data_IF_887016880723
#
_entry.id   IF_887016880723
#
_cell.length_a   1.000
_cell.length_b   1.000
_cell.length_c   1.000
_cell.angle_alpha   90.00
_cell.angle_beta   90.00
_cell.angle_gamma   90.00
#
_symmetry.space_group_name_H-M   'P 1'
#
loop_
_entity.id
_entity.type
_entity.pdbx_description
1 polymer ?
#
# COMPACT_ATOMS: atom_id res chain seq x y z
N UNK A 1 2.66 16.14 18.47
CA UNK A 1 2.20 15.52 17.46
C UNK A 1 2.72 14.51 17.50
N UNK A 2 3.77 13.79 18.23
CA UNK A 2 3.81 12.16 18.69
C UNK A 2 3.41 11.43 19.27
N UNK A 3 2.62 11.92 19.88
CA UNK A 3 1.52 11.35 20.79
C UNK A 3 0.44 10.86 19.88
N UNK A 4 0.03 11.15 19.00
CA UNK A 4 -0.88 10.91 18.60
C UNK A 4 -0.61 9.61 17.21
N UNK A 5 0.62 9.82 16.98
CA UNK A 5 1.25 9.27 16.06
C UNK A 5 1.34 7.55 16.48
N UNK A 6 1.79 7.58 17.68
CA UNK A 6 2.06 6.67 19.14
C UNK A 6 0.57 5.94 19.06
N UNK A 7 -0.29 6.80 19.55
CA UNK A 7 -1.56 6.34 20.07
C UNK A 7 -2.24 5.26 19.08
N UNK A 8 -2.22 5.88 17.48
CA UNK A 8 -3.18 5.55 16.40
C UNK A 8 -1.89 4.17 16.20
N UNK A 9 -0.69 4.19 16.00
CA UNK A 9 -0.11 2.56 15.71
C UNK A 9 -0.56 1.65 16.92
N UNK A 10 -0.32 1.93 18.32
CA UNK A 10 -0.89 0.92 19.04
C UNK A 10 -2.15 0.38 19.21
N UNK A 11 -3.29 1.84 18.78
CA UNK A 11 -4.86 1.33 18.43
C UNK A 11 -4.72 0.20 17.20
N UNK A 12 -3.89 0.78 15.86
CA UNK A 12 -3.98 -0.49 14.95
C UNK A 12 -3.14 -2.40 15.47
N UNK A 13 -2.68 -1.96 16.20
CA UNK A 13 -2.16 -3.18 16.91
C UNK A 13 -2.40 -3.91 17.54
N UNK A 14 -3.56 -3.00 18.75
CA UNK A 14 -4.37 -3.37 19.50
C UNK A 14 -5.84 -4.04 18.82
N UNK A 15 -6.37 -3.13 17.65
CA UNK A 15 -7.23 -3.85 16.57
C UNK A 15 -6.72 -4.61 15.56
N UNK A 16 -5.81 -5.05 15.50
CA UNK A 16 -4.84 -6.13 14.12
C UNK A 16 -5.50 -7.11 14.04
N UNK A 17 -6.39 -7.39 13.06
CA UNK A 17 -7.61 -7.88 12.00
C UNK A 17 -6.93 -9.18 11.15
N UNK A 18 -5.61 -8.95 11.29
CA UNK A 18 -4.68 -10.14 10.54
C UNK A 18 -5.60 -11.69 10.63
N UNK A 19 -6.10 -11.96 11.98
CA UNK A 19 -6.95 -13.36 11.74
C UNK A 19 -8.24 -13.09 10.97
N UNK A 20 -8.66 -12.19 10.21
CA UNK A 20 -9.42 -11.87 10.35
C UNK A 20 -9.88 -12.20 8.75
N UNK A 21 -8.85 -11.88 8.19
CA UNK A 21 -8.84 -12.02 6.77
C UNK A 21 -8.32 -13.61 6.01
N UNK A 22 -8.91 -13.90 5.11
CA UNK A 22 -8.03 -15.05 4.16
C UNK A 22 -6.67 -15.02 3.93
N UNK A 23 -6.10 -16.20 3.97
CA UNK A 23 -4.69 -16.42 3.77
C UNK A 23 -4.15 -15.97 3.25
N UNK A 24 -4.34 -15.00 2.01
CA UNK A 24 -4.10 -14.37 0.79
C UNK A 24 -5.33 -13.87 0.48
N UNK A 25 -5.29 -12.63 0.71
CA UNK A 25 -5.97 -11.59 -0.23
C UNK A 25 -4.89 -10.13 -0.78
N UNK A 26 -5.42 -9.47 -1.75
CA UNK A 26 -5.42 -8.12 -2.76
C UNK A 26 -6.32 -6.83 -1.87
N UNK A 27 -5.41 -6.00 -1.57
CA UNK A 27 -5.61 -4.28 -1.44
C UNK A 27 -4.99 -3.37 -2.83
N UNK A 28 -5.66 -2.20 -2.99
CA UNK A 28 -5.14 -1.40 -3.64
C UNK A 28 -5.12 -0.23 -3.41
N UNK A 29 -3.71 0.45 -4.02
CA UNK A 29 -3.80 2.39 -3.90
C UNK A 29 -3.53 3.04 -4.90
N UNK A 30 -4.31 3.84 -5.15
CA UNK A 30 -4.05 4.97 -5.96
C UNK A 30 -3.07 5.94 -6.20
N UNK A 31 -2.40 6.39 -6.29
CA UNK A 31 -1.76 7.75 -6.07
C UNK A 31 -1.35 8.58 -7.24
N UNK A 32 -0.75 9.37 -6.83
CA UNK A 32 0.76 10.42 -8.15
C UNK A 32 1.78 10.27 -7.35
N UNK A 33 2.77 10.17 -8.41
CA UNK A 33 4.05 9.80 -8.02
C UNK A 33 4.94 11.47 -8.73
N UNK A 34 5.99 11.96 -8.42
CA UNK A 34 7.00 12.38 -9.33
C UNK A 34 7.37 11.50 -10.56
N UNK A 35 7.61 12.50 -11.62
CA UNK A 35 8.43 11.45 -12.37
C UNK A 35 9.67 10.83 -12.58
N UNK A 36 10.13 11.69 -11.05
CA UNK A 36 11.93 11.33 -10.36
C UNK A 36 11.80 10.10 -9.44
N UNK A 37 10.28 10.40 -8.69
CA UNK A 37 10.45 8.59 -7.92
C UNK A 37 10.07 7.75 -8.58
N UNK A 38 9.12 8.07 -9.64
CA UNK A 38 8.61 6.59 -10.56
C UNK A 38 9.83 6.31 -11.80
N UNK A 39 10.88 6.82 -11.97
CA UNK A 39 11.62 6.69 -12.90
C UNK A 39 12.71 5.99 -11.65
N UNK A 40 12.77 6.08 -10.58
CA UNK A 40 13.86 5.91 -9.65
C UNK A 40 12.74 4.11 -9.22
N UNK A 41 11.92 4.01 -8.89
CA UNK A 41 11.14 3.00 -8.33
C UNK A 41 11.65 1.80 -9.69
N UNK A 42 10.95 2.36 -10.82
CA UNK A 42 11.24 1.41 -11.98
C UNK A 42 12.77 1.15 -12.42
N UNK A 43 13.53 1.78 -12.01
CA UNK A 43 14.86 1.05 -11.80
C UNK A 43 15.02 0.38 -11.11
N UNK A 44 14.80 0.07 -9.87
CA UNK A 44 14.88 -0.68 -8.54
C UNK A 44 13.77 -2.05 -9.29
N UNK A 45 14.21 -2.42 -9.96
CA UNK A 45 12.91 -3.51 -10.32
C UNK A 45 13.07 -4.48 -9.75
N UNK A 46 12.49 -5.49 -8.90
CA UNK A 46 12.88 -6.79 -7.76
C UNK A 46 13.17 -6.17 -6.62
N UNK A 47 13.38 -4.69 -6.25
CA UNK A 47 13.80 -4.06 -4.89
C UNK A 47 12.39 -3.48 -4.29
N UNK A 48 12.39 -3.38 -2.49
CA UNK A 48 11.88 -2.71 -1.52
C UNK A 48 11.42 -1.26 -2.26
N UNK A 49 10.19 -1.19 -2.00
CA UNK A 49 9.24 -0.16 -1.48
C UNK A 49 8.35 -0.03 -0.13
N UNK A 50 9.12 0.79 0.83
CA UNK A 50 9.31 1.51 2.20
C UNK A 50 7.78 2.45 1.95
N UNK A 51 6.73 2.37 2.78
CA UNK A 51 6.21 3.25 3.06
C UNK A 51 6.32 3.91 4.74
N UNK A 52 7.10 5.34 4.80
CA UNK A 52 7.09 5.68 6.09
C UNK A 52 5.95 6.48 6.73
N UNK A 53 5.38 6.48 6.04
CA UNK A 53 3.52 6.48 7.05
C UNK A 53 2.89 5.79 7.30
N UNK A 54 1.40 5.90 7.69
CA UNK A 54 0.88 5.10 7.45
C UNK A 54 0.12 4.83 6.63
N UNK A 55 -0.37 3.80 5.98
CA UNK A 55 -0.48 3.29 4.51
C UNK A 55 -1.71 2.90 4.27
N UNK A 56 -3.04 3.98 3.78
CA UNK A 56 -4.33 3.57 3.70
C UNK A 56 -4.63 3.13 2.09
N UNK A 57 -5.21 2.01 2.33
CA UNK A 57 -5.80 0.75 0.93
C UNK A 57 -6.79 0.37 1.15
N UNK A 58 -7.74 0.27 -0.10
CA UNK A 58 -8.88 -0.43 -0.29
C UNK A 58 -9.18 -1.79 -0.88
N UNK A 59 -9.97 -2.60 -0.76
CA UNK A 59 -10.07 -3.64 -1.47
C UNK A 59 -10.86 -3.29 -2.31
N UNK A 60 -11.30 -2.18 -2.93
CA UNK A 60 -11.61 -1.83 -4.16
C UNK A 60 -11.09 -1.25 -5.31
N UNK A 61 -10.47 -1.79 -6.61
CA UNK A 61 -9.55 -1.83 -7.49
C UNK A 61 -10.48 0.05 -7.98
N UNK A 62 -11.68 0.26 -7.79
CA UNK A 62 -12.02 1.61 -8.47
C UNK A 62 -11.93 2.44 -7.89
N UNK A 63 -11.83 2.15 -6.54
CA UNK A 63 -11.46 3.94 -5.48
C UNK A 63 -9.61 3.87 -5.91
N UNK A 64 -8.88 3.03 -5.73
CA UNK A 64 -7.67 3.43 -6.33
C UNK A 64 -7.31 4.07 -7.48
N UNK A 65 -8.10 3.25 -8.78
CA UNK A 65 -8.46 3.85 -10.15
C UNK A 65 -8.23 5.01 -10.09
N UNK A 66 -9.66 5.55 -9.53
CA UNK A 66 -9.79 6.59 -9.40
C UNK A 66 -9.09 8.02 -8.91
N UNK A 67 -8.09 7.48 -7.82
CA UNK A 67 -7.18 8.68 -7.34
C UNK A 67 -5.88 8.44 -8.61
N UNK A 68 -5.69 7.19 -8.96
CA UNK A 68 -4.33 7.07 -10.08
C UNK A 68 -4.46 7.88 -11.48
N UNK A 69 -5.66 7.98 -12.10
CA UNK A 69 -6.00 8.37 -12.81
C UNK A 69 -6.42 10.14 -12.65
N UNK A 70 -6.66 10.17 -11.67
CA UNK A 70 -6.76 11.73 -11.38
C UNK A 70 -5.42 12.69 -11.49
N UNK A 71 -4.83 11.78 -10.90
CA UNK A 71 -3.26 12.34 -10.65
C UNK A 71 -2.22 12.28 -12.11
N UNK A 72 -2.90 11.63 -12.77
CA UNK A 72 -2.11 11.20 -14.09
C UNK A 72 -2.29 12.62 -14.89
N UNK A 73 -3.41 13.36 -14.68
CA UNK A 73 -3.66 14.56 -15.27
C UNK A 73 -3.00 15.72 -15.13
N UNK A 74 -2.12 15.51 -14.13
CA UNK A 74 -1.62 16.62 -13.17
C UNK A 74 -0.11 16.67 -14.21
N UNK A 75 0.55 17.74 -14.56
CA UNK A 75 1.69 18.08 -15.06
C UNK A 75 2.91 17.00 -14.22
N UNK A 76 3.73 16.72 -14.65
CA UNK A 76 5.50 16.41 -13.70
C UNK A 76 4.63 15.22 -12.85
N UNK A 77 3.12 14.65 -12.89
CA UNK A 77 3.01 13.64 -12.02
C UNK A 77 2.51 12.52 -12.81
N UNK A 78 3.05 11.51 -12.40
CA UNK A 78 2.86 10.03 -13.10
C UNK A 78 1.74 9.00 -11.86
N UNK A 79 0.51 8.39 -12.62
CA UNK A 79 -0.64 7.84 -11.80
C UNK A 79 0.31 6.39 -11.76
N UNK A 80 -0.26 5.98 -10.10
CA UNK A 80 0.08 4.66 -10.02
C UNK A 80 -0.77 3.83 -9.26
N UNK A 81 -1.40 2.86 -9.91
CA UNK A 81 -2.09 1.90 -8.86
C UNK A 81 -1.40 0.81 -8.47
N UNK A 82 -1.22 1.18 -7.32
CA UNK A 82 -0.32 -0.31 -6.43
C UNK A 82 -1.15 -1.16 -6.13
N UNK A 83 -1.09 -2.46 -6.89
CA UNK A 83 -1.44 -4.03 -6.22
C UNK A 83 -1.06 -4.67 -5.33
N UNK A 84 -1.05 -4.58 -4.06
CA UNK A 84 -0.65 -5.23 -2.83
C UNK A 84 -1.54 -6.36 -2.57
N UNK A 85 -0.28 -7.55 -2.67
CA UNK A 85 -0.44 -8.92 -2.43
C UNK A 85 -0.42 -9.45 -0.99
N UNK A 86 -1.03 -9.84 0.22
CA UNK A 86 -0.67 -9.69 1.12
C UNK A 86 -1.30 -11.55 1.29
N UNK A 87 -0.11 -11.66 2.47
CA UNK A 87 -0.20 -13.22 2.86
C UNK A 87 -0.77 -12.94 4.55
N UNK A 88 -1.54 -13.12 5.09
CA UNK A 88 -1.72 -12.89 6.37
C UNK A 88 -1.51 -13.68 7.48
N UNK A 89 -1.26 -14.75 7.13
CA UNK A 89 -0.03 -15.40 8.25
C UNK A 89 1.01 -15.16 8.23
N UNK A 90 1.78 -14.54 7.29
CA UNK A 90 2.94 -13.92 7.58
C UNK A 90 3.59 -12.52 7.64
N UNK A 91 2.75 -11.50 7.25
CA UNK A 91 2.81 -10.27 6.72
C UNK A 91 3.19 -9.52 8.12
N UNK A 92 4.18 -8.67 8.69
CA UNK A 92 4.99 -8.53 9.95
C UNK A 92 4.20 -7.03 10.28
N UNK A 93 3.44 -6.57 9.26
CA UNK A 93 3.34 -5.14 9.39
C UNK A 93 1.64 -5.58 9.98
N UNK A 94 1.78 -4.31 11.26
CA UNK A 94 0.16 -4.66 12.06
C UNK A 94 -0.76 -3.94 10.68
N UNK A 95 -2.08 -4.57 10.49
CA UNK A 95 -3.31 -3.65 10.21
C UNK A 95 -4.13 -3.86 10.51
N UNK A 96 -5.27 -2.79 9.86
CA UNK A 96 -6.78 -2.95 10.84
C UNK A 96 -7.71 -2.87 10.00
N UNK A 97 -9.10 -3.73 9.85
CA UNK A 97 -9.99 -3.15 8.89
C UNK A 97 -10.53 -1.92 9.36
N UNK A 98 -11.17 -0.51 8.64
CA UNK A 98 -11.69 0.51 8.99
C UNK A 98 -12.86 0.11 9.14
N UNK A 99 -13.82 -0.55 8.53
CA UNK A 99 -15.32 -0.70 8.10
C UNK A 99 -15.98 0.71 8.11
N UNK A 100 -16.96 0.66 9.07
CA UNK A 100 -17.88 1.76 9.80
C UNK A 100 -17.39 3.16 10.29
N UNK A 101 -15.83 3.06 10.49
CA UNK A 101 -15.34 4.20 10.64
C UNK A 101 -14.57 4.61 10.12
N UNK A 102 -14.50 4.27 9.02
CA UNK A 102 -13.72 4.91 7.59
C UNK A 102 -14.89 5.55 7.18
N UNK A 103 -13.93 6.62 6.59
CA UNK A 103 -15.14 8.06 6.00
C UNK A 103 -15.51 7.64 4.59
N UNK A 104 -15.17 6.43 4.18
CA UNK A 104 -16.15 5.78 3.25
C UNK A 104 -16.69 4.23 3.13
N UNK A 105 -17.62 3.69 4.04
CA UNK A 105 -18.04 2.93 5.05
C UNK A 105 -17.55 1.32 3.46
N UNK A 106 -18.32 1.93 2.29
CA UNK A 106 -18.23 1.24 1.52
C UNK A 106 -16.75 0.71 0.71
N UNK A 107 -15.59 1.42 0.75
CA UNK A 107 -14.60 1.14 0.51
C UNK A 107 -13.59 0.19 0.93
N UNK A 108 -14.22 -0.69 1.98
CA UNK A 108 -13.76 -1.46 2.69
C UNK A 108 -11.91 -1.10 2.58
N UNK A 109 -12.06 -0.02 3.76
CA UNK A 109 -10.60 0.39 4.00
C UNK A 109 -9.84 -0.43 4.51
N UNK A 110 -8.22 -0.68 4.84
CA UNK A 110 -7.51 -1.44 5.21
C UNK A 110 -6.12 -0.35 5.49
N UNK A 111 -5.84 -0.20 6.75
CA UNK A 111 -4.84 0.55 7.19
C UNK A 111 -3.58 -0.07 7.46
N UNK A 112 -2.92 0.21 7.32
CA UNK A 112 -1.58 -0.22 7.27
C UNK A 112 -0.73 0.75 8.57
N UNK A 113 0.07 -0.19 9.77
CA UNK A 113 0.60 0.78 10.36
C UNK A 113 2.15 1.02 9.34
N UNK A 114 2.89 2.44 10.13
CA UNK A 114 4.16 2.78 9.96
C UNK A 114 5.32 1.93 9.35
N UNK A 115 5.57 2.02 8.53
CA UNK A 115 7.02 0.99 7.79
C UNK A 115 6.92 -0.33 7.96
N UNK A 116 5.90 0.30 6.70
CA UNK A 116 5.13 -1.23 5.77
C UNK A 116 6.13 -1.59 4.25
N UNK A 117 6.75 -2.05 4.27
CA UNK A 117 7.95 -2.63 3.10
C UNK A 117 6.87 -3.45 2.61
N UNK A 118 7.45 -3.37 1.06
CA UNK A 118 6.56 -4.15 0.14
C UNK A 118 7.75 -4.27 -1.12
N UNK A 119 8.02 -5.93 -1.44
CA UNK A 119 8.64 -5.85 -2.99
C UNK A 119 7.94 -5.31 -3.98
N UNK A 120 8.63 -5.03 -5.03
CA UNK A 120 8.09 -4.75 -6.28
C UNK A 120 7.85 -6.48 -7.37
N UNK A 121 7.09 -6.68 -7.43
CA UNK A 121 7.10 -7.52 -8.17
C UNK A 121 7.28 -7.10 -9.85
N UNK A 122 6.04 -7.14 -10.47
CA UNK A 122 5.85 -6.22 -11.82
C UNK A 122 5.51 -4.51 -11.84
N UNK A 123 6.00 -4.36 -12.81
CA UNK A 123 5.17 -2.54 -13.35
C UNK A 123 4.98 -2.79 -14.69
N UNK A 124 3.53 -2.44 -14.94
CA UNK A 124 2.92 -2.68 -16.19
C UNK A 124 2.85 -1.42 -16.51
N UNK A 125 2.45 -0.69 -18.12
CA UNK A 125 1.78 0.53 -18.32
C UNK A 125 0.70 0.55 -18.48
N UNK A 126 -0.70 0.92 -18.13
CA UNK A 126 -1.86 1.24 -18.40
C UNK A 126 -2.33 1.78 -19.48
N UNK A 127 -1.87 3.32 -19.72
CA UNK A 127 -1.90 4.19 -19.82
C UNK A 127 -0.63 5.46 -20.30
N UNK A 128 -0.78 6.00 -20.82
CA UNK A 128 -0.01 7.33 -20.88
C UNK A 128 0.13 8.17 -19.29
N UNK A 129 1.15 7.87 -18.69
CA UNK A 129 1.68 8.19 -17.52
C UNK A 129 0.41 7.45 -16.17
N UNK A 130 -0.10 6.25 -16.64
CA UNK A 130 -0.75 5.71 -16.04
C UNK A 130 -0.30 4.05 -16.15
N UNK A 131 0.10 3.61 -14.52
CA UNK A 131 1.12 2.38 -14.35
C UNK A 131 0.45 2.07 -13.51
N UNK A 132 0.26 0.53 -13.32
CA UNK A 132 0.17 -0.41 -12.32
C UNK A 132 1.23 -1.43 -11.95
N UNK A 133 1.24 -1.11 -10.49
CA UNK A 133 2.51 -1.69 -9.94
C UNK A 133 2.24 -2.85 -8.88
N UNK A 134 2.94 -4.10 -8.62
CA UNK A 134 2.32 -5.42 -8.55
C UNK A 134 3.36 -5.00 -7.52
N UNK A 135 3.20 -5.18 -6.00
CA UNK A 135 3.94 -5.30 -4.64
C UNK A 135 3.07 -6.73 -4.04
N UNK A 136 4.17 -7.31 -3.36
CA UNK A 136 3.73 -8.22 -2.15
C UNK A 136 4.34 -8.00 -0.84
N UNK A 137 3.76 -8.09 0.16
CA UNK A 137 4.22 -7.53 1.79
C UNK A 137 5.13 -8.37 1.46
N UNK A 138 6.39 -7.53 2.45
CA UNK A 138 7.89 -8.36 3.02
C UNK A 138 7.12 -9.17 4.40
N UNK A 139 8.22 -10.45 4.24
CA UNK A 139 7.69 -10.99 5.44
C UNK A 139 8.84 -11.45 6.69
N UNK A 140 9.64 -11.03 7.87
CA UNK A 140 10.12 -10.91 8.69
C UNK A 140 11.25 -11.91 8.21
N UNK A 141 11.02 -12.54 7.28
CA UNK A 141 12.31 -13.97 7.03
C UNK A 141 12.39 -13.40 5.42
N UNK A 142 12.69 -12.23 5.31
CA UNK A 142 12.84 -11.48 3.45
C UNK A 142 14.44 -11.45 3.69
N UNK A 143 15.46 -11.78 3.14
CA UNK A 143 16.81 -11.96 3.34
C UNK A 143 17.41 -10.64 3.01
N UNK A 144 16.98 -9.90 2.43
CA UNK A 144 17.18 -8.48 2.33
C UNK A 144 17.10 -7.55 3.43
N UNK A 145 16.00 -7.81 4.28
CA UNK A 145 15.48 -7.51 5.73
C UNK A 145 16.14 -7.60 7.14
N UNK A 146 16.93 -9.02 7.41
CA UNK A 146 17.95 -9.75 7.64
C UNK A 146 19.58 -9.11 7.94
N UNK A 147 19.33 -7.94 7.54
CA UNK A 147 20.78 -7.66 7.47
C UNK A 147 21.48 -6.31 9.12
#
# INVERSE_FOLDING_TARGET
MGFFLQDLHQNIKDKNSKDMYPSKFVVYRGQGLSEKDFEKMKNSRGGLVGFNCFLSTSRQAAAANMFAESAATAEGSIGIVFEIEIDSSNVTTPLTYLGDMSYYPDEEEILFSMHAVFRIRTMKKRMERLWEVQLVATYGNDPDLTR
#
